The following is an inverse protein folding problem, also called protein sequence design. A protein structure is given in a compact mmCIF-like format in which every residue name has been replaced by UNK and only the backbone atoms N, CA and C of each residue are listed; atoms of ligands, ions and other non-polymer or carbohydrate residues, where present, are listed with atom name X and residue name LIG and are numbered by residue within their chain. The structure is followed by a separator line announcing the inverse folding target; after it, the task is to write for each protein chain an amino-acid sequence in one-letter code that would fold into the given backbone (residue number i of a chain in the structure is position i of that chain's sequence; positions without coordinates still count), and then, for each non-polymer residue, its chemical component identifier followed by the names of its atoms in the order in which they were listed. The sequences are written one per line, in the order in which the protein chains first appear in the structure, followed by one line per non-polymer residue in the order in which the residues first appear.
data_IF_990602503278
#
_entry.id   IF_990602503278
#
_cell.length_a   1.000
_cell.length_b   1.000
_cell.length_c   1.000
_cell.angle_alpha   90.00
_cell.angle_beta   90.00
_cell.angle_gamma   90.00
#
_symmetry.space_group_name_H-M   'P 1'
#
loop_
_entity.id
_entity.type
_entity.pdbx_description
1 polymer ?
#
# COMPACT_ATOMS: atom_id res chain seq x y z
N UNK A 1 6.46 9.02 -13.18
CA UNK A 1 5.00 9.33 -13.42
C UNK A 1 4.62 10.01 -12.69
N UNK A 2 3.71 9.82 -10.85
CA UNK A 2 2.95 11.19 -10.48
C UNK A 2 4.49 12.45 -10.67
N UNK A 3 5.11 12.11 -10.28
CA UNK A 3 6.09 13.53 -10.72
C UNK A 3 6.78 14.43 -11.57
N UNK A 4 6.11 13.12 -12.88
CA UNK A 4 6.41 13.69 -14.48
C UNK A 4 5.31 14.35 -14.42
N UNK A 5 4.08 13.96 -13.69
CA UNK A 5 2.73 14.79 -14.29
C UNK A 5 2.02 14.07 -15.12
N UNK A 6 2.22 12.64 -14.97
CA UNK A 6 1.61 11.29 -16.37
C UNK A 6 0.67 10.38 -15.69
N UNK A 7 0.36 10.86 -14.59
CA UNK A 7 -0.98 10.49 -13.35
C UNK A 7 -0.79 11.03 -12.54
N UNK A 8 -2.78 11.48 -12.11
CA UNK A 8 -2.90 12.34 -10.84
C UNK A 8 -2.21 11.26 -9.80
N UNK A 9 -1.78 11.92 -8.60
CA UNK A 9 -1.96 11.60 -7.48
C UNK A 9 -3.01 10.97 -6.73
N UNK A 10 -3.17 9.98 -6.31
CA UNK A 10 -4.13 9.10 -5.52
C UNK A 10 -3.43 8.50 -4.12
N UNK A 11 -3.98 8.51 -3.25
CA UNK A 11 -4.16 8.67 -2.02
C UNK A 11 -3.88 6.66 -2.20
N UNK A 12 -2.43 6.33 -1.33
CA UNK A 12 -2.39 4.66 -1.06
C UNK A 12 -2.38 4.41 0.69
N UNK A 13 -3.56 3.46 0.67
CA UNK A 13 -3.56 2.93 1.79
C UNK A 13 -2.44 1.36 2.13
N UNK A 14 -1.59 1.35 3.21
CA UNK A 14 -1.14 -0.01 3.41
C UNK A 14 -1.62 -0.49 4.61
N UNK A 15 -2.91 -1.57 4.16
CA UNK A 15 -3.72 -2.11 5.52
C UNK A 15 -3.02 -3.21 5.85
N UNK A 16 -1.59 -3.30 6.64
CA UNK A 16 -0.96 -3.82 7.20
C UNK A 16 -0.08 -4.03 8.26
N UNK A 17 -0.45 -4.16 9.54
CA UNK A 17 0.47 -3.41 10.62
C UNK A 17 1.81 -4.54 10.31
N UNK A 18 1.64 -5.51 9.75
CA UNK A 18 2.61 -6.42 9.57
C UNK A 18 4.27 -5.39 8.04
N UNK A 19 2.98 -4.97 7.16
CA UNK A 19 3.93 -4.71 6.33
C UNK A 19 4.60 -3.00 6.87
N UNK A 20 3.68 -2.09 7.84
CA UNK A 20 4.37 -1.17 8.57
C UNK A 20 5.77 -1.36 9.15
N UNK A 21 5.35 -2.39 9.55
CA UNK A 21 6.74 -3.19 10.65
C UNK A 21 7.88 -3.42 9.59
N UNK A 22 7.65 -4.28 8.73
CA UNK A 22 8.26 -4.87 7.61
C UNK A 22 9.39 -3.04 6.78
N UNK A 23 8.64 -2.42 6.57
CA UNK A 23 8.99 -1.18 5.96
C UNK A 23 9.93 -0.48 7.06
N UNK A 24 9.38 -0.80 8.25
CA UNK A 24 10.53 -0.02 9.33
C UNK A 24 11.74 -0.41 9.49
N UNK A 25 11.91 -2.03 9.19
CA UNK A 25 12.99 -3.04 9.19
C UNK A 25 13.81 -2.24 8.04
N UNK A 26 13.40 -2.46 6.71
CA UNK A 26 13.73 -2.02 5.49
C UNK A 26 14.52 -0.61 5.21
N UNK A 27 13.90 0.46 6.06
CA UNK A 27 14.35 1.75 6.35
C UNK A 27 15.62 1.57 7.34
N UNK A 28 15.95 0.51 7.87
CA UNK A 28 16.55 0.68 8.97
C UNK A 28 17.96 -0.22 8.19
N UNK A 29 17.45 -1.05 7.40
CA UNK A 29 19.26 -1.59 6.81
C UNK A 29 19.42 -1.36 5.28
N UNK A 30 19.16 -0.33 4.70
CA UNK A 30 19.54 0.48 3.05
C UNK A 30 20.92 -0.65 2.82
N UNK A 31 21.72 -1.22 3.66
CA UNK A 31 22.57 -1.86 3.42
C UNK A 31 22.20 -2.92 2.69
N UNK A 32 21.19 -3.87 2.62
CA UNK A 32 20.41 -4.67 2.12
C UNK A 32 19.94 -4.86 0.54
N UNK A 33 19.81 -3.35 0.43
CA UNK A 33 19.56 -2.74 -1.63
C UNK A 33 20.46 -2.90 -1.86
N UNK A 34 20.38 -3.27 -3.66
CA UNK A 34 20.95 -2.93 -4.40
C UNK A 34 21.61 -1.72 -4.73
N UNK A 35 22.49 -1.40 -5.23
CA UNK A 35 23.30 -0.05 -5.60
C UNK A 35 22.45 1.13 -6.73
N UNK A 36 21.73 0.78 -6.96
CA UNK A 36 20.82 1.83 -7.74
C UNK A 36 19.50 2.02 -6.67
N UNK A 37 19.03 1.08 -5.95
CA UNK A 37 18.44 1.32 -4.86
C UNK A 37 18.31 1.96 -3.52
N UNK A 38 19.83 1.71 -3.50
CA UNK A 38 20.93 3.09 -2.81
C UNK A 38 21.05 4.02 -3.00
N UNK A 39 21.39 4.29 -3.92
CA UNK A 39 21.41 5.70 -4.83
C UNK A 39 20.17 6.61 -4.50
N UNK A 40 19.22 5.88 -4.87
CA UNK A 40 17.79 6.51 -5.08
C UNK A 40 17.35 6.56 -3.17
N UNK A 41 17.18 5.97 -2.16
CA UNK A 41 17.47 6.55 -0.53
C UNK A 41 18.33 7.97 -0.56
N UNK A 42 19.66 7.65 -0.96
CA UNK A 42 20.70 8.60 -0.55
C UNK A 42 20.19 9.49 -1.11
N UNK A 43 19.39 9.80 -2.29
CA UNK A 43 19.48 11.47 -3.19
C UNK A 43 17.94 11.83 -3.13
N UNK A 44 16.87 10.89 -3.44
CA UNK A 44 15.45 10.95 -3.00
C UNK A 44 15.07 11.44 -1.72
N UNK A 45 15.72 11.33 -0.46
CA UNK A 45 14.93 11.04 0.74
C UNK A 45 13.79 9.91 0.81
N UNK A 46 13.30 9.83 2.46
CA UNK A 46 13.05 8.49 2.16
C UNK A 46 11.48 8.17 1.43
N UNK A 47 11.55 7.24 0.55
CA UNK A 47 10.60 6.58 -1.21
C UNK A 47 9.04 6.30 -0.10
N UNK A 48 9.31 5.79 1.11
CA UNK A 48 8.01 5.28 2.07
C UNK A 48 7.52 6.54 2.46
N UNK A 49 8.05 7.39 2.73
CA UNK A 49 7.51 8.63 3.51
C UNK A 49 6.81 9.34 2.48
N UNK A 50 6.40 9.23 1.53
CA UNK A 50 5.13 9.97 0.01
C UNK A 50 4.28 10.25 1.27
N UNK A 51 4.16 11.50 1.07
CA UNK A 51 2.90 12.27 1.81
C UNK A 51 1.14 11.50 1.21
N UNK A 52 1.27 10.71 -0.07
CA UNK A 52 0.37 9.55 -0.37
C UNK A 52 0.06 8.71 -0.09
N UNK A 53 1.15 8.02 0.61
CA UNK A 53 1.30 7.00 1.64
C UNK A 53 0.83 6.75 2.45
N UNK A 54 -0.23 6.40 3.05
CA UNK A 54 -0.98 6.09 4.86
C UNK A 54 -0.96 4.88 5.47
N UNK A 55 -0.27 4.30 6.46
CA UNK A 55 0.29 3.33 6.79
C UNK A 55 -1.31 2.90 7.76
N UNK A 56 -2.03 2.15 7.61
CA UNK A 56 -3.28 1.41 8.51
C UNK A 56 -2.78 0.67 9.68
N UNK A 57 -3.10 0.94 10.76
CA UNK A 57 -2.67 0.32 11.86
C UNK A 57 -3.79 -0.54 12.89
N UNK A 58 -5.00 0.10 12.85
CA UNK A 58 -6.27 -0.31 13.89
C UNK A 58 -7.13 -0.78 12.63
N UNK A 59 -7.75 -1.55 13.39
CA UNK A 59 -8.90 -2.29 12.79
C UNK A 59 -10.25 -1.00 12.48
N UNK A 60 -10.65 -0.06 13.35
CA UNK A 60 -11.29 0.88 13.04
C UNK A 60 -11.04 1.38 11.90
N UNK A 61 -10.04 2.28 11.79
CA UNK A 61 -9.23 2.69 10.21
C UNK A 61 -9.35 1.69 9.08
N UNK A 62 -8.92 0.04 9.10
CA UNK A 62 -9.25 -0.22 8.10
C UNK A 62 -10.84 -0.84 7.64
N UNK A 63 -11.70 -0.08 8.68
CA UNK A 63 -13.21 -0.57 8.40
C UNK A 63 -13.69 0.71 7.77
N UNK A 64 -12.96 1.67 8.41
CA UNK A 64 -13.26 2.93 7.95
C UNK A 64 -13.04 2.89 6.29
N UNK A 65 -12.07 2.42 5.49
CA UNK A 65 -11.93 2.36 4.24
C UNK A 65 -12.53 1.89 2.84
N UNK A 66 -13.08 0.61 3.46
CA UNK A 66 -14.49 -0.13 2.93
C UNK A 66 -15.80 1.60 2.89
N UNK A 67 -15.89 2.05 3.64
CA UNK A 67 -16.80 3.19 3.28
C UNK A 67 -16.03 4.75 2.50
N UNK A 68 -14.99 4.59 2.28
CA UNK A 68 -14.57 5.67 1.47
C UNK A 68 -15.01 5.93 0.26
N UNK A 69 -14.94 6.94 -0.57
CA UNK A 69 -15.60 7.90 -1.60
C UNK A 69 -14.03 8.50 -2.59
N UNK A 70 -14.43 7.76 -3.92
CA UNK A 70 -13.39 8.37 -4.42
C UNK A 70 -12.32 7.05 -4.62
N UNK A 71 -11.71 7.73 -5.93
CA UNK A 71 -9.92 6.77 -5.86
C UNK A 71 -9.61 6.59 -5.32
N UNK A 72 -8.71 5.40 -4.34
CA UNK A 72 -8.09 5.07 -3.38
C UNK A 72 -6.88 3.67 -4.39
N UNK A 73 -6.31 3.73 -3.89
CA UNK A 73 -5.41 1.90 -3.57
C UNK A 73 -5.21 1.50 -2.26
N UNK A 74 -5.67 0.39 -1.89
CA UNK A 74 -5.57 -0.37 -0.99
C UNK A 74 -4.67 -1.84 -1.86
N UNK A 75 -3.75 -1.37 -0.85
CA UNK A 75 -2.78 -2.78 -0.39
C UNK A 75 -2.82 -3.72 0.83
N UNK A 76 -3.67 -4.48 0.89
CA UNK A 76 -3.75 -5.38 2.07
C UNK A 76 -3.38 -6.95 2.08
N UNK A 77 -3.91 -6.79 3.44
CA UNK A 77 -2.98 -8.60 3.43
C UNK A 77 -4.30 -9.53 4.36
N UNK A 78 -4.30 -11.05 3.70
CA UNK A 78 -3.16 -11.81 2.94
C UNK A 78 -3.38 -11.56 1.53
N UNK A 79 -1.72 -11.83 1.28
CA UNK A 79 -1.64 -12.17 -0.27
C UNK A 79 -2.50 -13.21 -1.23
N UNK A 80 -3.14 -14.04 -0.50
CA UNK A 80 -3.78 -15.27 -1.15
C UNK A 80 -5.16 -15.37 -1.00
N UNK A 81 -5.23 -14.40 -0.04
CA UNK A 81 -7.13 -13.88 0.00
C UNK A 81 -7.49 -15.03 1.30
N UNK A 82 -6.80 -15.75 1.40
CA UNK A 82 -7.28 -16.67 2.45
C UNK A 82 -7.59 -16.19 4.20
N UNK A 83 -7.26 -15.41 4.38
CA UNK A 83 -7.77 -14.72 5.50
C UNK A 83 -7.43 -12.91 5.70
N UNK A 84 -7.50 -12.34 6.85
CA UNK A 84 -6.80 -10.65 7.41
C UNK A 84 -7.92 -10.19 7.11
N UNK A 85 -7.09 -8.72 6.28
CA UNK A 85 -8.01 -7.63 6.54
C UNK A 85 -8.60 -7.36 4.69
N UNK A 86 -8.02 -8.17 4.35
CA UNK A 86 -8.26 -8.41 2.38
C UNK A 86 -9.36 -8.74 1.86
N UNK A 87 -9.64 -9.59 2.88
CA UNK A 87 -11.16 -10.72 3.24
C UNK A 87 -12.54 -9.41 3.49
N UNK A 88 -11.91 -8.70 4.02
CA UNK A 88 -13.36 -7.73 4.34
C UNK A 88 -13.06 -6.41 3.52
N UNK A 89 -12.27 -5.99 2.46
CA UNK A 89 -11.85 -5.10 1.46
C UNK A 89 -12.98 -5.82 0.15
N UNK A 90 -12.41 -7.20 0.24
CA UNK A 90 -13.09 -7.90 -1.20
C UNK A 90 -14.80 -7.80 -1.21
N UNK A 91 -15.02 -8.43 0.32
CA UNK A 91 -16.81 -8.40 0.77
C UNK A 91 -17.30 -6.76 0.12
N UNK A 92 -16.52 -5.89 0.28
CA UNK A 92 -17.38 -4.81 0.24
C UNK A 92 -16.94 -4.03 -1.14
N UNK A 93 -16.03 -4.53 -2.01
CA UNK A 93 -15.38 -3.65 -3.20
C UNK A 93 -16.00 -4.78 -4.19
N UNK A 94 -15.70 -6.29 -4.41
CA UNK A 94 -15.88 -7.08 -5.45
C UNK A 94 -17.05 -6.58 -6.29
N UNK A 95 -18.17 -6.35 -6.06
CA UNK A 95 -19.48 -6.31 -6.52
C UNK A 95 -19.64 -4.73 -7.46
N UNK A 96 -18.65 -4.17 -7.19
CA UNK A 96 -19.00 -2.68 -7.49
C UNK A 96 -18.05 -2.82 -8.93
N UNK A 97 -18.31 -2.24 -10.05
CA UNK A 97 -17.73 -2.30 -11.39
C UNK A 97 -16.88 -1.27 -11.17
N UNK A 98 -16.86 -0.49 -10.32
CA UNK A 98 -15.90 0.82 -10.43
C UNK A 98 -14.55 0.47 -9.86
N UNK A 99 -14.25 -0.73 -9.42
CA UNK A 99 -13.18 -1.62 -8.57
C UNK A 99 -12.58 -2.19 -9.41
N UNK A 100 -11.27 -2.11 -9.30
CA UNK A 100 -10.07 -2.75 -9.95
C UNK A 100 -9.35 -3.88 -8.95
N UNK A 101 -9.66 -5.13 -8.73
CA UNK A 101 -8.56 -6.36 -8.13
C UNK A 101 -7.81 -6.46 -8.72
N UNK A 102 -6.34 -6.16 -8.17
CA UNK A 102 -4.84 -6.54 -8.79
C UNK A 102 -4.59 -7.84 -8.16
N UNK A 103 -3.80 -8.50 -8.15
CA UNK A 103 -2.95 -10.01 -7.88
C UNK A 103 -1.63 -9.35 -8.48
N UNK A 104 -0.62 -9.40 -7.50
CA UNK A 104 0.68 -8.92 -7.79
C UNK A 104 1.28 -10.39 -7.61
N UNK A 105 0.60 -11.48 -6.93
CA UNK A 105 1.74 -12.60 -6.76
C UNK A 105 0.80 -14.05 -7.16
N UNK A 106 1.54 -14.89 -7.05
CA UNK A 106 0.79 -16.67 -7.37
C UNK A 106 -0.66 -16.64 -6.44
N UNK A 107 -1.79 -17.59 -7.19
CA UNK A 107 -2.60 -17.53 -6.13
C UNK A 107 -3.15 -19.61 -6.43
#
# INVERSE_FOLDING_TARGET
MVGEGRVEPIPIYIDSPLAGKATEVFKRHPECYDEETMKTFSSGGDVFASRYIHFVSSPEESKRLNAMRGPCVIISSSGMCEGGRIIHHLKHAIQDEANVIVFVGFQ
#
